data_IF_147356118772
#
_entry.id   IF_147356118772
#
_cell.length_a   1.000
_cell.length_b   1.000
_cell.length_c   1.000
_cell.angle_alpha   90.00
_cell.angle_beta   90.00
_cell.angle_gamma   90.00
#
_symmetry.space_group_name_H-M   'P 1'
#
loop_
_entity.id
_entity.type
_entity.pdbx_description
1 polymer ?
#
# COMPACT_ATOMS: atom_id res chain seq x y z
N UNK A 1 10.06 -7.29 11.11
CA UNK A 1 9.65 -7.17 9.74
C UNK A 1 10.34 -6.49 8.96
N UNK A 2 11.08 -6.31 7.93
CA UNK A 2 11.74 -5.91 6.97
C UNK A 2 11.02 -6.47 5.77
N UNK A 3 10.56 -5.57 4.43
CA UNK A 3 10.39 -6.60 3.15
C UNK A 3 11.11 -7.95 2.92
N UNK A 4 12.61 -7.48 2.72
CA UNK A 4 13.56 -7.92 2.52
C UNK A 4 13.61 -9.09 3.04
N UNK A 5 12.75 -9.36 4.71
CA UNK A 5 13.20 -9.98 5.61
C UNK A 5 12.02 -11.10 4.89
N UNK A 6 10.83 -10.39 4.47
CA UNK A 6 9.57 -11.66 4.20
C UNK A 6 9.91 -12.31 2.34
N UNK A 7 10.26 -11.92 2.00
CA UNK A 7 11.06 -12.24 0.09
C UNK A 7 12.04 -13.38 0.48
N UNK A 8 13.18 -13.35 1.93
CA UNK A 8 14.34 -13.96 1.88
C UNK A 8 13.78 -15.14 2.13
N UNK A 9 12.90 -15.79 2.98
CA UNK A 9 12.55 -17.07 3.88
C UNK A 9 11.13 -17.93 2.82
N UNK A 10 10.85 -17.21 1.71
CA UNK A 10 10.26 -17.77 1.18
C UNK A 10 9.81 -16.77 -0.26
N UNK A 11 10.05 -17.26 -1.58
CA UNK A 11 9.95 -17.30 -2.70
C UNK A 11 8.59 -16.59 -3.18
N UNK A 12 7.41 -16.47 -2.50
CA UNK A 12 6.55 -16.02 -2.67
C UNK A 12 5.57 -15.27 -1.56
N UNK A 13 4.76 -14.05 -2.04
CA UNK A 13 4.34 -12.72 -1.17
C UNK A 13 2.70 -13.95 -1.26
N UNK A 14 2.48 -13.44 -0.08
CA UNK A 14 0.73 -13.88 0.18
C UNK A 14 0.00 -13.72 -0.65
N UNK A 15 -1.00 -14.64 -0.75
CA UNK A 15 -2.10 -14.68 -1.69
C UNK A 15 -3.19 -13.12 -1.99
N UNK A 16 -2.96 -12.46 -2.38
CA UNK A 16 -3.91 -10.81 -2.56
C UNK A 16 -2.57 -9.73 -2.24
N UNK A 17 -1.49 -10.23 -2.06
CA UNK A 17 -0.78 -9.13 -2.08
C UNK A 17 -0.63 -8.57 -3.22
N UNK A 18 -0.39 -6.92 -3.00
CA UNK A 18 -0.49 -6.31 -4.28
C UNK A 18 0.89 -5.14 -4.26
N UNK A 19 1.52 -5.10 -5.12
CA UNK A 19 2.74 -4.14 -5.19
C UNK A 19 2.05 -2.65 -6.46
N UNK A 20 1.82 -1.86 -5.46
CA UNK A 20 0.61 -0.73 -5.42
C UNK A 20 2.26 0.58 -5.70
N UNK A 21 1.89 1.15 -7.03
CA UNK A 21 2.86 2.00 -7.98
C UNK A 21 2.31 3.61 -7.26
N UNK A 22 2.96 4.07 -6.01
CA UNK A 22 2.36 5.16 -5.42
C UNK A 22 3.41 6.14 -4.24
N UNK A 23 3.45 7.10 -4.05
CA UNK A 23 4.50 7.75 -3.58
C UNK A 23 4.96 7.12 -2.39
N UNK A 24 5.71 6.89 -2.22
CA UNK A 24 6.04 6.02 -0.69
C UNK A 24 5.77 6.64 0.64
N UNK A 25 5.51 7.52 0.65
CA UNK A 25 4.94 8.10 2.20
C UNK A 25 3.48 7.95 2.29
N UNK A 26 2.80 9.07 1.31
CA UNK A 26 1.90 9.63 1.11
C UNK A 26 1.05 8.43 0.71
N UNK A 27 1.58 7.61 -0.29
CA UNK A 27 0.97 6.64 -0.93
C UNK A 27 0.63 5.50 0.73
N UNK A 28 1.84 5.26 1.43
CA UNK A 28 1.66 4.41 2.54
C UNK A 28 0.51 5.19 3.74
N UNK A 29 0.29 6.36 3.97
CA UNK A 29 -0.50 6.74 4.66
C UNK A 29 -1.97 6.41 4.21
N UNK A 30 -2.06 6.63 2.67
CA UNK A 30 -2.99 6.89 2.67
C UNK A 30 -3.90 5.29 2.48
N UNK A 31 -2.80 4.47 2.10
CA UNK A 31 -3.13 3.03 2.30
C UNK A 31 -3.79 2.23 3.65
N UNK A 32 -2.84 2.75 4.89
CA UNK A 32 -2.88 2.58 5.81
C UNK A 32 -4.50 3.02 6.62
N UNK A 33 -4.60 4.23 6.59
CA UNK A 33 -5.83 4.93 6.83
C UNK A 33 -6.97 4.46 6.12
N UNK A 34 -7.17 4.15 4.77
CA UNK A 34 -8.25 3.61 4.37
C UNK A 34 -8.71 1.72 4.45
N UNK A 35 -7.38 1.39 5.16
CA UNK A 35 -7.46 -0.24 5.53
C UNK A 35 -8.20 0.15 6.49
N UNK A 36 -7.49 0.81 7.63
CA UNK A 36 -8.25 1.13 8.64
C UNK A 36 -9.81 1.55 9.30
N UNK A 37 -9.88 2.31 7.82
CA UNK A 37 -11.17 2.69 7.96
C UNK A 37 -12.36 1.49 7.51
N UNK A 38 -11.28 0.34 7.00
CA UNK A 38 -12.60 -0.68 6.77
C UNK A 38 -12.80 -1.27 5.07
N UNK A 39 -12.10 -0.04 3.96
CA UNK A 39 -11.90 -0.27 2.86
C UNK A 39 -11.40 -1.72 2.18
N UNK A 40 -11.94 -2.16 1.25
CA UNK A 40 -11.46 -3.55 0.79
C UNK A 40 -10.43 -2.90 -0.10
N UNK A 41 -9.50 -3.80 -0.66
CA UNK A 41 -7.90 -4.22 -1.31
C UNK A 41 -8.09 -3.24 -2.07
N UNK A 42 -9.48 -3.23 -3.35
CA UNK A 42 -9.02 -2.60 -4.54
C UNK A 42 -9.52 -1.47 -4.11
N UNK A 43 -10.21 -0.37 -3.26
CA UNK A 43 -10.59 0.82 -2.01
C UNK A 43 -9.10 1.27 -2.06
N UNK A 44 -8.20 0.13 -0.91
CA UNK A 44 -7.09 0.45 -0.37
C UNK A 44 -5.64 1.21 -1.56
N UNK A 45 -6.07 0.15 -2.67
CA UNK A 45 -5.05 0.55 -3.70
C UNK A 45 -5.20 1.75 -4.64
N UNK A 46 -6.24 1.99 -4.62
CA UNK A 46 -6.94 3.28 -5.34
C UNK A 46 -6.33 4.51 -4.94
N UNK A 47 -6.87 4.53 -3.29
CA UNK A 47 -6.39 5.25 -2.15
C UNK A 47 -4.62 5.72 -2.26
N UNK A 48 -4.17 4.45 -2.11
CA UNK A 48 -2.41 4.70 -2.57
C UNK A 48 -1.82 5.33 -3.85
N UNK A 49 -2.52 5.15 -4.95
CA UNK A 49 -2.15 5.24 -5.73
C UNK A 49 -2.69 7.29 -6.67
N UNK A 50 -3.93 7.26 -5.88
CA UNK A 50 -4.80 8.84 -5.85
C UNK A 50 -3.40 9.44 -5.06
N UNK A 51 -2.29 9.82 -4.24
CA UNK A 51 -1.53 10.08 -3.67
C UNK A 51 -0.35 10.92 -4.52
N UNK A 52 -0.01 10.65 -5.58
CA UNK A 52 0.02 11.23 -6.73
C UNK A 52 -0.45 12.84 -6.29
N UNK A 53 -1.46 12.55 -6.54
CA UNK A 53 -1.92 14.66 -6.64
C UNK A 53 -2.14 15.53 -5.31
N UNK A 54 -1.59 14.32 -4.33
CA UNK A 54 -2.12 15.20 -2.94
C UNK A 54 -0.67 16.86 -2.81
N UNK A 55 -1.23 17.61 -3.04
CA UNK A 55 -0.19 19.15 -3.07
C UNK A 55 -1.33 19.65 -1.64
N UNK A 56 -0.22 20.28 -1.18
CA UNK A 56 -0.36 21.49 -0.48
C UNK A 56 -1.37 22.63 -1.04
N UNK A 57 -2.45 22.99 -0.83
CA UNK A 57 -3.10 24.58 -1.55
C UNK A 57 -2.18 25.77 -1.19
#
# INVERSE_FOLDING_TARGET
LTVKALVAEGDELPDGTRLVDAPFVEGAVAAVVSASAGADLAAVEAAAAEAYACRKV
#
